data_IF_573276909220
#
_entry.id   IF_573276909220
#
_cell.length_a   1.000
_cell.length_b   1.000
_cell.length_c   1.000
_cell.angle_alpha   90.00
_cell.angle_beta   90.00
_cell.angle_gamma   90.00
#
_symmetry.space_group_name_H-M   'P 1'
#
loop_
_entity.id
_entity.type
_entity.pdbx_description
1 polymer ?
#
# COMPACT_ATOMS: atom_id res chain seq x y z
N UNK A 1 -12.54 -24.09 -57.61
CA UNK A 1 -13.11 -23.08 -56.46
C UNK A 1 -13.82 -23.52 -55.06
N UNK A 2 -12.95 -23.42 -54.32
CA UNK A 2 -13.03 -23.98 -52.60
C UNK A 2 -14.15 -22.86 -51.83
N UNK A 3 -15.27 -23.22 -51.54
CA UNK A 3 -15.88 -22.57 -50.62
C UNK A 3 -15.79 -22.66 -49.20
N UNK A 4 -14.88 -22.31 -48.08
CA UNK A 4 -14.54 -22.11 -46.97
C UNK A 4 -15.57 -21.70 -46.21
N UNK A 5 -16.50 -22.61 -45.58
CA UNK A 5 -17.47 -22.31 -44.53
C UNK A 5 -16.38 -22.17 -43.09
N UNK A 6 -16.44 -20.97 -42.65
CA UNK A 6 -15.95 -20.66 -41.32
C UNK A 6 -16.91 -20.75 -40.38
N UNK A 7 -16.97 -21.76 -39.23
CA UNK A 7 -18.22 -21.66 -37.89
C UNK A 7 -18.02 -19.94 -37.28
N UNK A 8 -19.07 -19.38 -37.16
CA UNK A 8 -18.96 -18.50 -36.25
C UNK A 8 -18.92 -18.72 -34.74
N UNK A 9 -17.95 -18.79 -34.28
CA UNK A 9 -17.80 -18.92 -32.48
C UNK A 9 -18.31 -17.85 -31.71
N UNK A 10 -19.31 -18.26 -31.10
CA UNK A 10 -20.59 -17.43 -30.57
C UNK A 10 -19.26 -16.72 -29.49
N UNK A 11 -19.62 -15.06 -29.53
CA UNK A 11 -19.36 -14.21 -28.49
C UNK A 11 -19.71 -14.77 -27.39
N UNK A 12 -18.62 -15.92 -26.48
CA UNK A 12 -18.70 -15.94 -24.97
C UNK A 12 -19.00 -14.50 -24.00
N UNK A 13 -20.07 -14.32 -23.37
CA UNK A 13 -20.55 -13.06 -22.92
C UNK A 13 -19.51 -13.37 -21.78
N UNK A 14 -18.04 -12.26 -21.45
CA UNK A 14 -17.41 -12.57 -20.69
C UNK A 14 -17.74 -12.83 -19.05
N UNK A 15 -17.36 -12.60 -17.92
CA UNK A 15 -18.29 -12.78 -16.93
C UNK A 15 -17.98 -11.06 -16.55
N UNK A 16 -19.16 -10.76 -16.05
CA UNK A 16 -19.18 -9.45 -16.10
C UNK A 16 -18.52 -9.30 -14.87
N UNK A 17 -17.62 -8.40 -15.50
CA UNK A 17 -16.53 -7.42 -14.28
C UNK A 17 -17.59 -6.64 -13.25
N UNK A 18 -17.05 -7.48 -11.96
CA UNK A 18 -17.71 -7.19 -10.70
C UNK A 18 -17.46 -5.53 -10.51
N UNK A 19 -18.16 -4.73 -10.72
CA UNK A 19 -17.68 -3.04 -10.33
C UNK A 19 -17.23 -3.29 -8.77
N UNK A 20 -15.77 -3.04 -9.47
CA UNK A 20 -14.76 -3.17 -8.07
C UNK A 20 -15.47 -1.47 -7.85
N UNK A 21 -15.87 -1.66 -6.39
CA UNK A 21 -16.07 -0.33 -5.52
C UNK A 21 -14.90 0.15 -5.19
N UNK A 22 -14.82 1.94 -5.45
CA UNK A 22 -13.76 2.33 -5.94
C UNK A 22 -13.53 2.68 -4.20
N UNK A 23 -13.28 1.23 -3.67
CA UNK A 23 -12.41 2.13 -2.42
C UNK A 23 -10.93 3.14 -2.57
N UNK A 24 -11.28 4.08 -2.01
CA UNK A 24 -10.33 5.72 -1.94
C UNK A 24 -9.64 5.55 -0.97
N UNK A 25 -8.43 6.08 -1.43
CA UNK A 25 -7.36 6.55 0.20
C UNK A 25 -8.29 8.38 0.33
N UNK A 26 -8.57 8.09 1.94
CA UNK A 26 -8.62 9.43 2.30
C UNK A 26 -7.68 9.94 3.27
N UNK A 27 -7.45 11.20 3.69
CA UNK A 27 -6.95 11.63 4.67
C UNK A 27 -7.32 12.40 5.47
N UNK A 28 -6.93 11.96 7.24
CA UNK A 28 -7.52 12.16 8.25
C UNK A 28 -7.68 14.06 8.43
N UNK A 29 -6.99 14.91 7.51
CA UNK A 29 -7.33 15.87 7.42
C UNK A 29 -6.68 16.76 6.43
N UNK A 30 -6.82 18.40 5.71
CA UNK A 30 -6.19 19.01 5.06
C UNK A 30 -4.92 19.17 4.79
N UNK A 31 -4.35 19.50 6.15
CA UNK A 31 -2.74 18.83 6.18
C UNK A 31 -1.97 17.71 6.03
N UNK A 32 -2.71 16.57 6.44
CA UNK A 32 -2.14 15.67 5.96
C UNK A 32 -1.88 15.79 4.48
N UNK A 33 -3.09 16.14 3.64
CA UNK A 33 -3.32 16.07 2.82
C UNK A 33 -2.19 16.56 1.82
N UNK A 34 -1.93 18.14 2.12
CA UNK A 34 -1.34 18.80 1.81
C UNK A 34 0.48 17.75 1.84
N UNK A 35 0.92 17.37 2.95
CA UNK A 35 2.31 16.59 3.07
C UNK A 35 1.74 15.75 2.38
N UNK A 36 1.30 15.03 2.28
CA UNK A 36 1.06 14.03 1.53
C UNK A 36 1.63 14.49 -0.24
N UNK A 37 0.32 15.47 -0.82
CA UNK A 37 0.48 15.69 -2.15
C UNK A 37 1.71 16.61 -2.87
N UNK A 38 1.73 17.49 -1.82
CA UNK A 38 3.16 18.45 -1.98
C UNK A 38 4.87 17.99 -2.48
N UNK A 39 4.85 16.75 -2.04
CA UNK A 39 6.18 16.16 -1.73
C UNK A 39 6.08 14.85 -2.89
N UNK A 40 7.28 14.61 -3.19
CA UNK A 40 7.89 13.47 -4.49
C UNK A 40 7.22 12.14 -3.52
N UNK A 41 7.04 11.30 -4.20
CA UNK A 41 6.94 9.61 -3.25
C UNK A 41 8.49 8.81 -3.95
N UNK A 42 8.49 7.99 -2.88
CA UNK A 42 9.39 7.18 -3.32
C UNK A 42 8.74 5.78 -4.71
N UNK A 43 8.73 5.45 -5.31
CA UNK A 43 8.25 4.39 -6.19
C UNK A 43 8.33 3.28 -5.81
N UNK A 44 8.80 2.84 -4.70
CA UNK A 44 8.49 1.68 -3.99
C UNK A 44 7.25 1.79 -2.85
N UNK A 45 6.95 3.31 -2.36
CA UNK A 45 5.79 3.55 -1.89
C UNK A 45 4.88 3.68 -2.20
N UNK A 46 4.84 4.23 -3.52
CA UNK A 46 4.06 4.61 -4.37
C UNK A 46 3.35 3.15 -5.10
N UNK A 47 3.80 1.75 -5.29
CA UNK A 47 3.45 1.01 -5.63
C UNK A 47 2.62 0.24 -4.63
N UNK A 48 3.28 0.68 -3.06
CA UNK A 48 2.84 -0.61 -2.29
C UNK A 48 1.26 0.60 -1.37
N UNK A 49 1.32 1.21 -1.87
CA UNK A 49 -0.12 2.28 -1.72
C UNK A 49 -0.92 1.73 -2.54
N UNK A 50 -0.23 1.83 -3.89
CA UNK A 50 -1.31 1.24 -4.88
C UNK A 50 -1.82 -0.51 -4.87
N UNK A 51 -1.00 -1.21 -4.47
CA UNK A 51 -1.00 -2.60 -4.25
C UNK A 51 -2.11 -3.12 -2.47
N UNK A 52 -1.99 -1.57 -2.25
CA UNK A 52 -3.03 -1.90 -0.61
C UNK A 52 -4.56 -1.24 -0.81
N UNK A 53 -4.10 0.19 -1.66
CA UNK A 53 -5.84 0.66 -1.95
C UNK A 53 -6.66 -0.02 -2.77
N UNK A 54 -6.24 -1.28 -3.71
CA UNK A 54 -6.95 -2.52 -4.19
C UNK A 54 -7.67 -3.72 -3.33
N UNK A 55 -7.01 -3.36 -2.10
CA UNK A 55 -7.69 -4.57 -1.73
C UNK A 55 -8.39 -3.74 0.31
N UNK A 56 -7.95 -2.51 0.26
CA UNK A 56 -8.65 -2.06 1.85
C UNK A 56 -8.73 -0.51 1.43
N UNK A 57 -10.12 -0.41 2.37
CA UNK A 57 -9.65 1.32 2.49
C UNK A 57 -8.75 1.81 3.13
N UNK A 58 -8.20 2.82 2.50
CA UNK A 58 -6.94 3.19 3.41
C UNK A 58 -7.16 4.90 4.09
N UNK A 59 -6.96 5.12 5.28
CA UNK A 59 -6.86 6.63 5.41
C UNK A 59 -5.50 7.09 5.97
N UNK A 60 -4.89 7.40 5.46
CA UNK A 60 -3.79 8.31 5.69
C UNK A 60 -3.75 9.50 7.08
N UNK A 61 -3.02 9.26 8.23
CA UNK A 61 -3.03 9.97 9.33
C UNK A 61 -1.65 10.53 9.48
N UNK A 62 -0.45 10.45 8.54
CA UNK A 62 0.63 11.40 8.35
C UNK A 62 1.27 10.80 7.43
N UNK A 63 2.48 11.66 6.46
CA UNK A 63 2.89 11.58 5.82
C UNK A 63 4.06 12.52 5.61
N UNK A 64 4.82 12.99 5.19
CA UNK A 64 6.02 14.35 5.26
C UNK A 64 5.32 15.33 6.64
N UNK A 65 6.60 15.42 7.40
CA UNK A 65 6.90 15.99 8.67
C UNK A 65 8.16 16.38 8.72
N UNK A 66 8.37 17.64 8.37
CA UNK A 66 9.18 18.82 8.93
C UNK A 66 10.26 18.55 10.23
N UNK A 67 9.51 17.90 11.15
CA UNK A 67 9.85 18.30 12.84
C UNK A 67 9.50 16.90 13.36
N UNK A 68 10.32 16.25 14.14
CA UNK A 68 10.21 14.99 15.12
C UNK A 68 8.95 15.65 16.11
N UNK A 69 8.26 14.35 16.03
CA UNK A 69 6.55 14.77 17.25
C UNK A 69 7.09 14.18 18.34
N UNK A 70 8.39 13.28 18.84
CA UNK A 70 8.46 12.49 20.26
C UNK A 70 9.96 12.35 19.85
N UNK A 71 10.62 12.54 21.08
CA UNK A 71 12.17 12.12 21.01
C UNK A 71 12.39 10.92 20.41
N UNK A 72 11.69 9.94 20.60
CA UNK A 72 11.90 8.48 19.40
C UNK A 72 11.40 8.35 18.17
N UNK A 73 11.13 9.98 17.63
CA UNK A 73 10.93 10.08 15.94
C UNK A 73 12.52 9.63 14.98
N UNK A 74 12.40 8.65 14.36
CA UNK A 74 13.54 7.91 13.49
C UNK A 74 13.50 9.11 12.78
N UNK A 75 12.97 10.14 12.50
CA UNK A 75 12.94 11.16 11.04
C UNK A 75 12.63 11.10 9.48
N UNK A 76 12.32 9.24 10.06
CA UNK A 76 11.99 8.96 8.63
C UNK A 76 10.80 9.64 7.55
N UNK A 77 9.81 10.18 8.41
CA UNK A 77 8.89 11.15 7.94
C UNK A 77 9.46 12.43 7.68
N UNK A 78 10.57 12.53 8.00
CA UNK A 78 11.23 14.03 7.02
C UNK A 78 12.18 13.36 5.77
N UNK A 79 11.87 12.55 5.11
CA UNK A 79 13.16 11.97 4.18
C UNK A 79 12.04 12.57 2.89
N UNK A 80 12.49 12.89 1.51
CA UNK A 80 12.05 12.91 0.62
C UNK A 80 13.20 12.50 -0.38
N UNK A 81 12.34 11.35 -1.49
CA UNK A 81 10.92 11.28 -1.55
C UNK A 81 10.31 10.99 -0.61
N UNK A 82 8.67 10.80 -0.41
CA UNK A 82 8.43 10.59 0.96
C UNK A 82 8.82 8.62 1.06
N UNK A 83 9.04 8.35 2.26
CA UNK A 83 9.48 7.12 2.55
C UNK A 83 8.52 5.87 3.41
N UNK A 84 7.71 7.11 4.29
CA UNK A 84 6.83 6.63 5.68
C UNK A 84 5.68 7.53 5.42
N UNK A 85 4.73 6.31 5.87
CA UNK A 85 3.26 7.06 5.37
C UNK A 85 2.71 6.54 6.81
N UNK A 86 1.87 6.94 8.33
CA UNK A 86 1.24 6.30 8.85
C UNK A 86 -0.27 6.03 8.48
N UNK A 87 -1.26 4.70 8.57
CA UNK A 87 -2.57 4.41 8.15
C UNK A 87 -3.11 4.19 9.36
N UNK A 88 -4.50 4.92 9.44
CA UNK A 88 -5.78 3.97 10.38
C UNK A 88 -5.56 2.79 10.54
N UNK A 89 -5.70 2.34 11.99
CA UNK A 89 -5.45 0.90 11.95
C UNK A 89 -7.00 0.70 12.37
N UNK A 90 -7.41 1.42 13.03
CA UNK A 90 -9.22 0.97 13.74
C UNK A 90 -10.31 0.80 12.46
N UNK A 91 -9.90 1.23 11.67
CA UNK A 91 -10.66 0.49 10.04
C UNK A 91 -10.57 -0.77 9.20
N UNK A 92 -9.62 -1.78 10.17
CA UNK A 92 -9.14 -3.08 9.94
C UNK A 92 -10.27 -3.29 11.19
N UNK A 93 -10.43 -4.99 10.47
CA UNK A 93 -11.16 -6.00 11.30
C UNK A 93 -10.36 -6.77 12.09
N UNK A 94 -9.02 -6.81 11.41
CA UNK A 94 -7.45 -7.21 11.88
C UNK A 94 -6.74 -6.62 11.60
N UNK A 95 -5.56 -5.68 12.16
CA UNK A 95 -5.18 -4.62 11.48
C UNK A 95 -3.26 -5.55 11.26
N UNK A 96 -3.13 -6.76 12.42
CA UNK A 96 -2.13 -7.72 12.49
C UNK A 96 -1.97 -8.24 10.76
N UNK A 97 -3.47 -8.50 10.52
CA UNK A 97 -3.50 -9.61 9.25
C UNK A 97 -2.90 -8.05 8.06
N UNK A 98 -2.95 -7.15 8.06
CA UNK A 98 -2.69 -5.86 7.54
C UNK A 98 -1.06 -5.89 7.44
N UNK A 99 -1.11 -5.65 8.45
CA UNK A 99 0.78 -5.82 9.12
C UNK A 99 1.33 -7.34 8.04
N UNK A 100 0.94 -8.19 8.99
CA UNK A 100 1.33 -9.59 8.10
C UNK A 100 1.55 -9.39 6.59
N UNK A 101 0.28 -9.13 6.30
CA UNK A 101 0.35 -9.38 4.42
C UNK A 101 1.04 -8.62 3.55
N UNK A 102 1.43 -7.14 4.37
CA UNK A 102 1.99 -6.35 3.64
C UNK A 102 3.67 -6.60 3.66
N UNK A 103 3.94 -7.28 5.09
CA UNK A 103 5.47 -7.28 4.98
C UNK A 103 5.63 -8.86 4.38
N UNK A 104 4.44 -10.26 3.93
CA UNK A 104 5.19 -11.56 3.38
C UNK A 104 4.97 -10.79 2.05
N UNK A 105 4.42 -9.81 1.51
CA UNK A 105 4.82 -9.68 0.33
C UNK A 105 5.37 -8.79 -0.61
N UNK A 106 6.04 -7.44 0.56
CA UNK A 106 7.25 -6.72 0.04
C UNK A 106 8.58 -6.73 1.26
N UNK A 107 9.26 -6.78 1.18
CA UNK A 107 11.04 -6.60 2.01
C UNK A 107 11.66 -5.51 1.69
N UNK A 108 11.91 -4.86 3.10
CA UNK A 108 12.19 -3.61 3.51
C UNK A 108 13.34 -3.19 2.57
N UNK A 109 14.33 -4.36 3.19
CA UNK A 109 16.03 -4.21 1.98
C UNK A 109 16.40 -5.59 2.88
N UNK A 110 16.31 -6.33 2.09
CA UNK A 110 16.74 -7.83 1.84
C UNK A 110 18.37 -7.87 2.17
N UNK A 111 19.30 -6.93 2.93
CA UNK A 111 20.33 -6.55 3.64
C UNK A 111 19.67 -6.64 5.02
N UNK A 112 18.69 -6.46 5.21
CA UNK A 112 18.43 -5.54 6.85
C UNK A 112 17.71 -6.28 6.82
N UNK A 113 17.12 -7.68 7.13
CA UNK A 113 16.12 -8.53 7.44
C UNK A 113 14.70 -8.18 8.86
N UNK A 114 15.28 -7.94 9.48
CA UNK A 114 15.10 -7.15 10.89
C UNK A 114 14.35 -6.07 10.79
N UNK A 115 14.25 -5.70 9.55
CA UNK A 115 13.45 -3.96 9.07
C UNK A 115 12.07 -4.87 8.48
N UNK A 116 11.14 -3.92 8.48
CA UNK A 116 9.59 -4.66 8.04
C UNK A 116 9.37 -3.22 7.25
N UNK A 117 8.27 -3.02 6.22
CA UNK A 117 7.95 -2.29 5.55
C UNK A 117 6.55 -1.71 6.34
N UNK A 118 5.78 -2.46 7.15
CA UNK A 118 4.65 -2.08 8.00
C UNK A 118 5.06 -3.17 9.22
N UNK A 119 4.84 -1.96 10.24
CA UNK A 119 5.03 -2.02 11.68
C UNK A 119 3.98 -1.30 12.18
N UNK A 120 2.37 -2.35 12.69
CA UNK A 120 1.83 -2.17 13.89
C UNK A 120 2.32 -1.48 15.33
N UNK A 121 1.90 -0.20 15.59
CA UNK A 121 2.25 0.34 16.91
C UNK A 121 2.09 1.59 17.13
N UNK A 122 1.61 1.95 18.55
CA UNK A 122 1.39 3.12 19.31
C UNK A 122 2.28 3.88 19.65
N UNK A 123 2.25 4.96 18.71
CA UNK A 123 2.72 6.34 18.72
C UNK A 123 2.75 6.92 20.31
N UNK A 124 1.95 6.77 20.97
CA UNK A 124 1.51 7.73 21.89
C UNK A 124 -0.05 8.41 21.40
N UNK A 125 -0.28 8.58 19.83
CA UNK A 125 -1.53 9.29 19.43
C UNK A 125 -2.67 8.21 19.08
N UNK A 126 -2.65 7.00 19.46
CA UNK A 126 -3.08 5.77 19.45
C UNK A 126 -2.19 4.51 18.11
N UNK A 127 -3.02 3.70 17.83
CA UNK A 127 -2.32 2.33 17.27
C UNK A 127 -2.88 2.54 15.89
N UNK A 128 -1.75 2.56 14.82
CA UNK A 128 -1.60 2.91 13.56
C UNK A 128 -0.77 1.92 12.91
N UNK A 129 -0.84 1.83 11.48
CA UNK A 129 -0.24 0.45 10.77
C UNK A 129 1.05 1.53 9.77
N UNK A 130 2.61 1.91 10.52
CA UNK A 130 3.45 2.21 9.47
C UNK A 130 4.12 1.74 9.16
N UNK A 131 4.14 2.65 7.49
CA UNK A 131 4.46 1.51 6.45
C UNK A 131 5.57 2.93 6.16
N UNK A 132 6.38 1.98 5.53
CA UNK A 132 8.03 2.54 5.36
C UNK A 132 8.14 1.93 4.16
N UNK A 133 9.18 2.85 3.86
CA UNK A 133 10.05 1.72 2.32
C UNK A 133 11.35 2.78 2.36
N UNK A 134 12.31 1.76 1.38
CA UNK A 134 14.10 1.65 1.64
C UNK A 134 14.03 1.83 -0.02
N UNK A 135 15.35 2.42 -0.46
CA UNK A 135 15.85 2.47 -1.58
C UNK A 135 16.33 0.78 -2.32
N UNK A 136 15.83 -0.51 -1.68
CA UNK A 136 16.10 -1.58 -1.38
C UNK A 136 15.07 -2.47 -1.38
N UNK A 137 13.47 -1.45 -1.52
CA UNK A 137 12.24 -2.31 -1.18
C UNK A 137 12.40 -3.06 -2.77
N UNK A 138 11.85 -4.30 -2.17
CA UNK A 138 11.46 -5.42 -3.23
C UNK A 138 10.22 -6.17 -2.78
N UNK A 139 8.99 -5.75 -4.20
CA UNK A 139 8.36 -6.66 -3.74
C UNK A 139 8.49 -8.48 -4.15
N UNK A 140 8.15 -9.26 -3.12
CA UNK A 140 8.55 -10.45 -3.48
C UNK A 140 7.61 -10.90 -4.77
N UNK A 141 8.04 -11.28 -5.98
CA UNK A 141 7.87 -11.93 -6.87
C UNK A 141 6.78 -13.10 -6.29
N UNK A 142 5.25 -13.34 -6.18
CA UNK A 142 4.82 -14.52 -5.68
C UNK A 142 4.92 -15.33 -7.14
N UNK A 143 5.14 -16.53 -7.01
CA UNK A 143 5.22 -17.33 -8.26
C UNK A 143 3.53 -17.48 -8.54
N UNK A 144 3.11 -17.70 -9.45
CA UNK A 144 1.98 -17.50 -9.71
C UNK A 144 0.81 -18.61 -9.06
N UNK A 145 0.12 -17.87 -8.44
CA UNK A 145 -0.90 -18.58 -7.78
C UNK A 145 -1.79 -18.28 -6.52
N UNK A 146 -1.60 -16.98 -6.10
CA UNK A 146 -2.28 -16.26 -5.01
C UNK A 146 -3.11 -16.29 -4.72
N UNK A 147 -4.34 -16.53 -4.92
CA UNK A 147 -5.86 -16.17 -5.18
C UNK A 147 -6.03 -14.91 -4.08
N UNK A 148 -6.42 -14.17 -4.36
CA UNK A 148 -6.90 -12.39 -4.16
C UNK A 148 -7.75 -12.81 -2.26
N UNK A 149 -7.15 -12.60 -1.47
CA UNK A 149 -7.73 -12.53 0.18
C UNK A 149 -9.17 -11.67 0.15
#
# INVERSE_FOLDING_TARGET
>A
MFLLLYPLLGAGVGPALKTISKKKMRCKNKQVFLNYHQHAKHPAMVELLWWLEGRVELILTSAYRKRPIHAKDSGIHAIIPIRAVDIRSWIFKNPHKIEKSINDIWIYDPKRPNLKCCVLHDSGHGVHCHIQVHNNTVRRYLKEGFNDV
#
